data_IF_930468136954
#
_entry.id   IF_930468136954
#
_cell.length_a   1.000
_cell.length_b   1.000
_cell.length_c   1.000
_cell.angle_alpha   90.00
_cell.angle_beta   90.00
_cell.angle_gamma   90.00
#
_symmetry.space_group_name_H-M   'P 1'
#
loop_
_entity.id
_entity.type
_entity.pdbx_description
1 polymer ?
#
# COMPACT_ATOMS: atom_id res chain seq x y z
N UNK A 1 -1.90 -23.78 34.22
CA UNK A 1 -1.95 -23.31 32.51
C UNK A 1 -1.52 -21.50 32.53
N UNK A 2 -1.36 -20.69 34.01
CA UNK A 2 -1.18 -19.60 34.06
C UNK A 2 -0.43 -19.63 35.42
N UNK A 3 0.88 -19.01 35.56
CA UNK A 3 1.91 -18.68 36.44
C UNK A 3 1.51 -17.40 37.38
N UNK A 4 0.81 -16.42 36.72
CA UNK A 4 0.47 -15.38 37.42
C UNK A 4 -1.24 -15.08 36.66
N UNK A 5 -2.07 -14.57 37.77
CA UNK A 5 -3.44 -14.22 37.44
C UNK A 5 -3.88 -13.00 38.21
N UNK A 6 -3.92 -11.78 37.34
CA UNK A 6 -4.14 -10.66 38.31
C UNK A 6 -5.60 -10.15 37.66
N UNK A 7 -6.54 -10.06 38.91
CA UNK A 7 -7.92 -9.48 38.42
C UNK A 7 -7.72 -8.05 38.85
N UNK A 8 -8.85 -6.91 38.45
CA UNK A 8 -9.21 -5.98 38.65
C UNK A 8 -7.66 -4.41 38.27
N UNK A 9 -7.20 -4.90 37.38
CA UNK A 9 -6.04 -4.31 37.07
C UNK A 9 -6.39 -2.77 36.40
N UNK A 10 -6.39 -1.85 36.71
CA UNK A 10 -7.01 -0.56 36.41
C UNK A 10 -6.25 0.38 35.23
N UNK A 11 -6.57 -0.58 34.19
CA UNK A 11 -6.34 0.11 32.95
C UNK A 11 -6.52 1.58 32.58
N UNK A 12 -5.21 2.64 32.27
CA UNK A 12 -3.60 2.38 32.02
C UNK A 12 -3.45 2.66 33.35
N UNK A 13 -3.79 2.90 34.58
CA UNK A 13 -3.01 3.13 35.43
C UNK A 13 -1.72 2.00 36.00
N UNK A 14 -2.72 0.30 35.78
CA UNK A 14 -1.33 -0.29 36.35
C UNK A 14 -0.30 -0.67 35.33
N UNK A 15 -0.34 0.34 34.04
CA UNK A 15 1.19 0.21 33.29
C UNK A 15 1.68 1.49 33.75
N UNK A 16 1.78 2.48 34.73
CA UNK A 16 2.20 3.63 34.52
C UNK A 16 1.85 4.30 36.38
N UNK A 17 1.42 3.65 36.94
CA UNK A 17 1.52 3.92 37.98
C UNK A 17 2.19 2.68 39.35
N UNK A 18 3.00 2.61 40.24
CA UNK A 18 2.94 1.59 41.44
C UNK A 18 1.50 2.20 42.36
N UNK A 19 0.89 0.29 42.26
CA UNK A 19 -0.49 0.53 42.70
C UNK A 19 -0.28 -0.79 43.99
N UNK A 20 -1.01 -0.62 45.07
CA UNK A 20 -1.24 -1.60 45.96
C UNK A 20 -1.53 -3.09 44.90
N UNK A 21 -1.24 -4.33 45.47
CA UNK A 21 -1.74 -5.63 45.02
C UNK A 21 -2.19 -6.58 46.43
N UNK A 22 -3.30 -7.09 46.31
CA UNK A 22 -3.84 -7.54 47.08
C UNK A 22 -3.95 -9.60 46.81
N UNK A 23 -3.64 -10.52 47.89
CA UNK A 23 -4.04 -11.51 46.92
C UNK A 23 -5.16 -12.16 47.78
N UNK A 24 -5.86 -12.88 46.97
CA UNK A 24 -7.53 -13.21 46.85
C UNK A 24 -7.02 -14.66 47.52
N UNK A 25 -7.26 -14.83 48.80
CA UNK A 25 -7.15 -15.91 49.47
C UNK A 25 -8.42 -16.81 49.75
N UNK A 26 -9.66 -16.50 49.60
CA UNK A 26 -10.45 -17.77 49.44
C UNK A 26 -11.45 -17.08 48.02
N UNK A 27 -12.67 -18.58 48.22
CA UNK A 27 -13.59 -17.91 46.95
C UNK A 27 -14.73 -16.66 47.82
N UNK A 28 -14.84 -16.52 48.71
CA UNK A 28 -15.63 -15.24 49.15
C UNK A 28 -14.71 -13.88 48.68
N UNK A 29 -13.25 -14.18 48.17
CA UNK A 29 -12.51 -12.84 47.82
C UNK A 29 -12.21 -11.97 48.78
N UNK A 30 -11.81 -12.74 49.63
CA UNK A 30 -11.19 -12.04 50.51
C UNK A 30 -9.63 -11.78 50.48
N UNK A 31 -9.33 -10.54 50.98
CA UNK A 31 -8.41 -9.87 50.47
C UNK A 31 -7.08 -9.42 51.40
N UNK A 32 -5.75 -10.17 51.45
CA UNK A 32 -4.57 -9.91 51.94
C UNK A 32 -3.57 -9.41 51.66
N UNK A 33 -3.27 -7.99 51.91
CA UNK A 33 -1.84 -6.92 51.56
C UNK A 33 -1.08 -7.67 51.16
N UNK A 34 -0.19 -7.44 49.71
CA UNK A 34 1.18 -8.36 49.25
C UNK A 34 2.25 -7.51 49.68
N UNK A 35 3.07 -7.91 50.50
CA UNK A 35 4.36 -7.78 50.90
C UNK A 35 5.14 -8.29 50.30
N UNK A 36 5.96 -7.62 49.32
CA UNK A 36 7.23 -8.10 48.69
C UNK A 36 6.77 -9.05 47.27
N UNK A 37 7.63 -10.09 46.80
CA UNK A 37 6.93 -10.40 45.84
C UNK A 37 6.69 -11.56 46.00
N UNK A 38 5.04 -11.80 45.24
CA UNK A 38 4.32 -13.05 45.37
C UNK A 38 4.69 -14.00 44.91
N UNK A 39 4.17 -15.10 45.09
CA UNK A 39 4.28 -16.43 44.92
C UNK A 39 3.51 -16.86 43.94
N UNK A 40 4.02 -17.72 43.00
CA UNK A 40 3.32 -18.23 41.78
C UNK A 40 2.32 -18.86 41.58
N UNK A 41 1.13 -18.64 41.02
CA UNK A 41 -0.03 -19.71 41.32
C UNK A 41 -1.04 -18.73 42.23
N UNK A 42 -0.65 -17.73 42.60
CA UNK A 42 -2.00 -17.14 43.20
C UNK A 42 -2.14 -16.13 42.27
N UNK A 43 -4.01 -15.88 43.01
CA UNK A 43 -4.97 -14.95 42.30
C UNK A 43 -4.58 -13.73 42.77
N UNK A 44 -3.90 -12.34 42.30
CA UNK A 44 -3.77 -11.10 42.78
C UNK A 44 -5.07 -10.25 41.99
N UNK A 45 -5.38 -9.28 43.28
CA UNK A 45 -6.33 -8.60 42.64
C UNK A 45 -5.46 -6.75 42.70
N UNK A 46 -5.49 -5.66 41.73
CA UNK A 46 -4.90 -4.67 41.78
C UNK A 46 -3.64 -4.56 41.00
N UNK A 47 -2.65 -4.28 41.75
CA UNK A 47 -0.97 -4.28 41.10
C UNK A 47 -0.79 -3.38 40.41
N UNK A 48 0.61 -3.56 39.95
CA UNK A 48 1.00 -2.90 38.80
C UNK A 48 2.20 -3.73 37.43
N UNK A 49 2.34 -3.18 36.39
CA UNK A 49 3.13 -3.93 35.63
C UNK A 49 4.52 -4.28 36.26
N UNK A 50 5.29 -3.47 36.98
CA UNK A 50 6.79 -3.61 37.70
C UNK A 50 6.53 -4.84 38.58
N UNK A 51 5.17 -5.26 39.20
CA UNK A 51 5.40 -6.19 40.29
C UNK A 51 5.22 -7.42 39.17
N UNK A 52 4.76 -7.63 38.08
CA UNK A 52 4.70 -8.72 36.73
C UNK A 52 6.10 -8.45 36.92
N UNK A 53 6.74 -7.75 36.42
CA UNK A 53 8.29 -7.84 36.11
C UNK A 53 9.26 -8.45 37.15
N UNK A 54 9.02 -7.74 38.58
CA UNK A 54 9.53 -8.72 39.29
C UNK A 54 9.20 -10.22 39.49
N UNK A 55 8.07 -10.61 39.58
CA UNK A 55 7.43 -11.88 39.71
C UNK A 55 8.31 -12.77 38.31
N UNK A 56 8.27 -12.10 37.27
CA UNK A 56 8.90 -13.12 36.17
C UNK A 56 10.08 -12.84 36.18
N UNK A 57 11.37 -11.81 36.74
CA UNK A 57 12.21 -11.60 36.63
C UNK A 57 12.54 -11.21 35.41
N UNK A 58 11.74 -10.97 34.61
CA UNK A 58 12.17 -10.17 33.00
C UNK A 58 11.85 -8.67 33.02
N UNK A 59 11.94 -8.02 32.02
CA UNK A 59 12.17 -6.48 31.79
C UNK A 59 11.84 -6.25 30.23
N UNK A 60 11.23 -5.46 29.73
CA UNK A 60 11.94 -4.79 28.86
C UNK A 60 11.08 -5.72 27.61
N UNK A 61 11.58 -5.63 26.39
CA UNK A 61 11.66 -6.21 25.09
C UNK A 61 11.30 -8.22 25.45
N UNK A 62 11.86 -8.47 26.52
CA UNK A 62 11.34 -10.02 26.96
C UNK A 62 10.24 -10.42 27.45
N UNK A 63 8.89 -9.58 27.04
CA UNK A 63 7.82 -9.13 27.81
C UNK A 63 7.32 -8.99 26.80
N UNK A 64 6.18 -10.30 25.72
CA UNK A 64 5.45 -9.80 24.92
C UNK A 64 3.80 -9.92 25.65
N UNK A 65 3.44 -8.80 25.70
CA UNK A 65 1.85 -8.44 26.41
C UNK A 65 0.82 -8.19 24.68
N UNK A 66 0.09 -8.82 25.17
CA UNK A 66 -1.47 -9.37 24.16
C UNK A 66 -2.29 -8.55 24.16
N UNK A 67 -3.10 -7.16 23.42
CA UNK A 67 -4.16 -6.79 24.11
C UNK A 67 -5.21 -6.19 22.99
N UNK A 68 -6.37 -6.26 23.18
CA UNK A 68 -7.57 -5.88 22.26
C UNK A 68 -7.45 -4.64 21.75
N UNK A 69 -7.08 -3.06 23.13
CA UNK A 69 -7.05 -1.78 22.62
C UNK A 69 -5.99 -1.34 22.45
N UNK A 70 -6.05 -0.46 21.24
CA UNK A 70 -4.78 0.13 20.32
C UNK A 70 -3.91 1.42 21.59
N UNK A 71 -4.87 1.99 22.10
CA UNK A 71 -4.11 3.04 23.21
C UNK A 71 -3.84 2.44 24.57
N UNK A 72 -5.00 1.80 25.35
CA UNK A 72 -4.99 1.44 26.63
C UNK A 72 -4.14 0.41 26.59
N UNK A 73 -3.71 -0.43 26.13
CA UNK A 73 -3.15 -1.59 25.95
C UNK A 73 -1.50 -1.37 25.19
N UNK A 74 -1.59 -1.58 24.18
CA UNK A 74 -0.29 -1.57 23.30
C UNK A 74 0.64 -0.17 23.29
N UNK A 75 -0.21 0.98 22.97
CA UNK A 75 0.70 2.72 22.60
C UNK A 75 1.13 2.61 24.19
N UNK A 76 0.52 2.67 25.36
CA UNK A 76 1.25 2.94 27.04
C UNK A 76 2.13 1.86 27.48
N UNK A 77 2.44 0.21 27.30
CA UNK A 77 3.23 -0.51 27.33
C UNK A 77 4.26 -0.47 26.78
N UNK A 78 4.10 0.18 25.22
CA UNK A 78 5.54 -0.22 24.39
C UNK A 78 6.03 1.24 24.76
N UNK A 79 5.63 2.22 25.19
CA UNK A 79 6.01 3.83 25.46
C UNK A 79 7.03 3.87 26.76
N UNK A 80 5.87 3.27 27.79
CA UNK A 80 6.72 3.45 29.23
C UNK A 80 7.27 2.09 29.56
N UNK A 81 6.87 1.16 29.25
CA UNK A 81 7.50 0.09 29.86
C UNK A 81 8.87 -0.97 28.80
N UNK A 82 8.81 -0.79 27.83
CA UNK A 82 9.45 -1.00 26.76
C UNK A 82 8.91 -2.42 26.02
N UNK A 83 8.03 -3.13 26.88
CA UNK A 83 7.35 -4.29 26.54
C UNK A 83 7.20 -4.73 24.95
N UNK A 84 7.32 -5.95 24.58
CA UNK A 84 6.89 -5.94 23.33
C UNK A 84 5.35 -5.96 23.19
N UNK A 85 4.25 -5.49 22.43
CA UNK A 85 2.99 -5.64 21.92
C UNK A 85 2.44 -6.37 20.60
N UNK A 86 1.37 -6.94 20.84
CA UNK A 86 0.65 -7.80 20.08
C UNK A 86 -0.70 -7.35 19.95
N UNK A 87 -1.22 -6.10 18.90
CA UNK A 87 -2.18 -6.08 19.04
C UNK A 87 -3.40 -7.16 18.28
N UNK A 88 -4.23 -7.56 19.38
CA UNK A 88 -5.73 -8.66 18.77
C UNK A 88 -6.73 -8.02 18.02
N UNK A 89 -6.80 -8.05 17.12
CA UNK A 89 -7.91 -7.87 15.86
C UNK A 89 -8.77 -8.56 15.43
N UNK A 90 -9.68 -8.77 16.20
CA UNK A 90 -10.95 -9.86 15.26
C UNK A 90 -11.22 -10.24 14.54
N UNK A 91 -11.84 -8.95 13.77
CA UNK A 91 -13.18 -8.74 12.72
C UNK A 91 -11.93 -8.38 11.54
N UNK A 92 -10.37 -9.04 11.68
CA UNK A 92 -9.43 -9.18 10.39
C UNK A 92 -9.35 -10.33 9.97
N UNK A 93 -10.55 -11.13 11.01
CA UNK A 93 -10.25 -13.03 10.46
C UNK A 93 -11.45 -13.11 9.36
N UNK A 94 -12.52 -12.05 9.22
CA UNK A 94 -13.39 -12.32 8.28
C UNK A 94 -12.78 -11.34 6.88
N UNK A 95 -12.08 -10.82 7.46
CA UNK A 95 -11.43 -10.06 6.12
C UNK A 95 -10.26 -10.70 5.48
N UNK A 96 -9.64 -11.45 5.94
CA UNK A 96 -8.47 -12.42 5.93
C UNK A 96 -9.15 -13.59 4.93
N UNK A 97 -10.21 -13.84 5.81
CA UNK A 97 -10.75 -15.19 4.84
C UNK A 97 -11.85 -15.21 3.18
N UNK A 98 -12.14 -13.69 3.61
CA UNK A 98 -12.80 -13.26 2.54
C UNK A 98 -11.77 -13.09 1.59
N UNK A 99 -10.77 -12.22 1.66
CA UNK A 99 -9.59 -11.62 1.10
C UNK A 99 -9.18 -13.45 0.17
N UNK A 100 -8.95 -14.12 0.85
CA UNK A 100 -8.37 -15.54 0.45
C UNK A 100 -8.94 -16.10 -0.26
N UNK A 101 -10.43 -15.85 -0.40
CA UNK A 101 -11.09 -16.44 -1.05
C UNK A 101 -11.34 -16.23 -2.57
N UNK A 102 -11.23 -14.95 -2.39
CA UNK A 102 -10.97 -14.16 -3.62
C UNK A 102 -9.94 -13.95 -4.28
N UNK A 103 -8.90 -14.55 -3.98
CA UNK A 103 -7.63 -14.16 -4.52
C UNK A 103 -7.21 -14.63 -5.83
N UNK A 104 -7.69 -15.79 -6.06
CA UNK A 104 -7.95 -16.00 -7.74
C UNK A 104 -8.82 -15.07 -8.73
N UNK A 105 -9.45 -14.32 -8.15
CA UNK A 105 -10.05 -13.33 -8.90
C UNK A 105 -9.90 -12.07 -8.76
N UNK A 106 -9.14 -11.68 -7.84
CA UNK A 106 -7.99 -10.62 -7.67
C UNK A 106 -7.16 -10.43 -8.64
N UNK A 107 -6.20 -11.84 -8.96
CA UNK A 107 -5.22 -12.46 -9.72
C UNK A 107 -5.69 -12.25 -11.18
N UNK A 108 -6.96 -12.85 -11.34
CA UNK A 108 -7.82 -12.16 -13.09
C UNK A 108 -7.99 -10.99 -13.24
N UNK A 109 -8.56 -10.22 -12.25
CA UNK A 109 -8.80 -8.94 -12.35
C UNK A 109 -7.05 -7.82 -12.45
N UNK A 110 -6.07 -8.23 -11.65
CA UNK A 110 -4.46 -7.82 -11.94
C UNK A 110 -4.10 -7.94 -13.34
N UNK A 111 -4.46 -9.25 -13.63
CA UNK A 111 -4.14 -9.49 -15.04
C UNK A 111 -4.38 -8.67 -15.97
N UNK A 112 -5.95 -8.63 -16.14
CA UNK A 112 -6.31 -7.86 -17.20
C UNK A 112 -6.14 -6.29 -16.60
N UNK A 113 -6.20 -5.52 -15.78
CA UNK A 113 -4.85 -4.26 -15.47
C UNK A 113 -3.91 -3.80 -15.96
N UNK A 114 -3.21 -5.10 -15.50
CA UNK A 114 -2.27 -5.13 -16.65
C UNK A 114 -2.10 -5.22 -18.15
N UNK A 115 -3.12 -5.62 -18.59
CA UNK A 115 -3.42 -5.91 -20.33
C UNK A 115 -3.75 -4.49 -20.50
N UNK A 116 -4.66 -4.22 -20.15
CA UNK A 116 -5.53 -2.94 -20.32
C UNK A 116 -4.17 -1.35 -20.22
N UNK A 117 -3.18 -1.76 -18.75
CA UNK A 117 -2.18 -0.60 -19.20
C UNK A 117 -1.20 -0.77 -20.55
N UNK A 118 -0.92 -1.82 -20.55
CA UNK A 118 -0.72 -2.32 -22.41
C UNK A 118 -1.29 -1.55 -23.32
N UNK A 119 -2.30 -1.92 -23.47
CA UNK A 119 -3.23 -0.82 -24.90
C UNK A 119 -3.17 0.66 -24.67
N UNK A 120 -2.91 0.89 -23.15
CA UNK A 120 -3.20 2.28 -22.78
C UNK A 120 -1.55 2.87 -23.70
N UNK A 121 -0.82 2.32 -23.18
CA UNK A 121 0.90 2.44 -23.36
C UNK A 121 0.57 2.99 -25.04
N UNK A 122 0.31 1.57 -25.47
CA UNK A 122 0.30 1.59 -27.22
C UNK A 122 -0.56 2.86 -27.57
N UNK A 123 -1.88 2.80 -27.27
CA UNK A 123 -2.89 3.83 -27.76
C UNK A 123 -2.26 5.35 -27.36
N UNK A 124 -1.24 5.20 -26.27
CA UNK A 124 -0.42 6.33 -26.14
C UNK A 124 0.96 7.35 -28.02
N UNK A 125 1.49 5.95 -27.45
CA UNK A 125 2.36 5.72 -28.36
C UNK A 125 2.13 6.33 -30.19
N UNK A 126 0.54 5.22 -30.38
CA UNK A 126 0.28 5.35 -31.69
C UNK A 126 -0.42 7.17 -32.09
N UNK A 127 -0.40 7.36 -31.03
CA UNK A 127 -1.20 8.92 -30.89
C UNK A 127 -0.24 10.13 -31.49
N UNK A 128 1.00 9.66 -30.36
CA UNK A 128 2.03 10.53 -30.77
C UNK A 128 2.51 10.40 -32.35
N UNK A 129 2.85 8.76 -32.44
CA UNK A 129 3.21 9.05 -34.03
C UNK A 129 2.40 9.64 -35.28
N UNK A 130 0.44 9.24 -34.84
CA UNK A 130 0.06 10.44 -35.79
C UNK A 130 0.45 11.79 -35.65
N UNK A 131 0.36 12.31 -34.53
CA UNK A 131 0.53 14.10 -34.62
C UNK A 131 2.01 13.83 -35.15
N UNK A 132 2.73 13.10 -34.80
CA UNK A 132 4.31 13.64 -35.59
C UNK A 132 4.18 13.60 -36.83
N UNK A 133 3.65 12.63 -37.59
CA UNK A 133 3.44 12.53 -39.04
C UNK A 133 2.40 13.71 -39.60
N UNK A 134 1.12 14.15 -38.77
CA UNK A 134 0.46 15.34 -39.27
C UNK A 134 0.96 16.35 -38.93
N UNK A 135 1.71 16.46 -38.16
CA UNK A 135 2.49 18.02 -38.60
C UNK A 135 3.72 17.95 -39.40
N UNK A 136 4.32 16.56 -40.01
CA UNK A 136 5.35 16.35 -40.72
C UNK A 136 4.75 17.18 -42.02
N UNK A 137 4.05 16.13 -42.38
CA UNK A 137 2.99 16.61 -43.92
C UNK A 137 2.34 17.71 -44.15
N UNK A 138 2.23 18.89 -42.62
CA UNK A 138 1.76 20.05 -43.18
C UNK A 138 2.76 20.76 -43.33
N UNK A 139 4.21 20.42 -42.79
CA UNK A 139 5.63 21.42 -42.98
C UNK A 139 5.95 21.42 -44.32
N UNK A 140 6.19 19.87 -44.60
CA UNK A 140 6.21 19.69 -46.45
C UNK A 140 4.99 20.19 -46.99
N UNK A 141 3.28 20.33 -47.10
CA UNK A 141 3.02 21.14 -48.04
C UNK A 141 2.97 22.85 -47.63
N UNK A 142 3.64 23.15 -46.65
CA UNK A 142 3.64 24.98 -46.03
C UNK A 142 4.98 25.05 -46.85
N UNK A 143 6.09 24.22 -47.19
CA UNK A 143 7.50 24.26 -48.17
C UNK A 143 7.28 24.00 -49.86
N UNK A 144 5.98 23.40 -50.24
CA UNK A 144 6.05 23.09 -51.22
C UNK A 144 5.30 24.55 -51.66
N UNK A 145 4.44 25.24 -50.97
CA UNK A 145 3.40 25.91 -51.09
C UNK A 145 4.15 27.25 -51.04
N UNK A 146 5.07 27.47 -50.50
CA UNK A 146 6.08 28.78 -50.48
C UNK A 146 7.18 28.52 -51.75
N UNK A 147 7.72 27.43 -52.19
CA UNK A 147 7.99 27.49 -52.96
C UNK A 147 7.54 27.69 -54.51
N UNK A 148 6.15 26.82 -54.78
CA UNK A 148 5.19 27.40 -55.85
C UNK A 148 5.20 28.84 -55.93
N UNK A 149 4.99 29.59 -54.68
CA UNK A 149 4.79 30.73 -54.54
C UNK A 149 5.81 31.72 -55.04
N UNK A 150 7.29 31.83 -54.47
CA UNK A 150 8.37 31.92 -55.05
C UNK A 150 8.82 31.68 -56.01
N UNK A 151 8.25 30.39 -56.76
CA UNK A 151 8.70 30.38 -58.43
C UNK A 151 7.79 31.13 -59.46
N UNK A 152 6.35 31.21 -58.75
CA UNK A 152 5.70 31.84 -59.25
C UNK A 152 6.21 34.21 -59.32
N UNK A 153 6.76 34.45 -58.39
CA UNK A 153 7.17 35.45 -58.21
C UNK A 153 8.43 35.74 -58.34
N UNK A 154 9.28 34.58 -58.77
CA UNK A 154 10.88 34.52 -59.47
C UNK A 154 10.28 35.07 -61.20
N UNK A 155 9.45 34.49 -61.45
CA UNK A 155 8.99 34.74 -63.18
C UNK A 155 9.06 36.24 -63.36
N UNK A 156 8.15 37.23 -62.37
CA UNK A 156 7.72 38.18 -62.35
C UNK A 156 9.57 39.25 -62.30
N UNK A 157 10.73 38.82 -61.88
CA UNK A 157 11.52 40.01 -61.19
C UNK A 157 13.01 38.89 -61.31
N UNK A 158 13.75 39.46 -62.25
CA UNK A 158 15.29 38.29 -62.43
C UNK A 158 16.42 38.97 -61.28
N UNK A 159 17.07 38.03 -61.07
CA UNK A 159 18.58 38.26 -60.54
C UNK A 159 18.73 38.69 -59.53
N UNK A 160 19.27 37.77 -58.63
CA UNK A 160 20.89 38.12 -57.92
C UNK A 160 20.93 37.16 -56.98
N UNK A 161 22.24 36.26 -56.57
CA UNK A 161 22.93 36.20 -55.67
C UNK A 161 22.35 35.89 -54.27
N UNK A 162 23.16 34.89 -53.45
CA UNK A 162 23.67 34.89 -51.76
C UNK A 162 23.57 33.29 -51.36
N UNK A 163 24.67 32.85 -51.31
CA UNK A 163 24.88 31.63 -50.57
C UNK A 163 25.03 31.70 -48.84
N UNK A 164 24.55 31.04 -48.22
CA UNK A 164 25.02 31.05 -46.84
C UNK A 164 24.04 30.22 -46.26
N UNK A 165 24.46 29.16 -45.04
CA UNK A 165 23.69 29.02 -44.29
C UNK A 165 23.42 27.18 -44.33
N UNK A 166 24.26 26.36 -44.11
CA UNK A 166 24.11 25.10 -44.21
C UNK A 166 25.17 24.60 -43.03
N UNK A 167 24.36 24.10 -42.15
CA UNK A 167 25.02 23.08 -40.67
C UNK A 167 24.70 23.16 -39.61
N UNK A 168 23.44 23.43 -39.21
CA UNK A 168 22.18 23.27 -37.64
C UNK A 168 21.63 22.18 -38.26
N UNK A 169 21.32 21.73 -39.32
CA UNK A 169 19.69 20.56 -39.38
C UNK A 169 20.30 19.24 -39.54
N UNK A 170 21.94 18.76 -39.49
CA UNK A 170 22.14 17.63 -39.27
C UNK A 170 21.67 16.54 -38.05
N UNK A 171 21.93 17.16 -37.00
CA UNK A 171 21.70 16.92 -35.64
C UNK A 171 20.47 16.87 -34.87
N UNK A 172 19.64 17.56 -35.35
CA UNK A 172 17.77 17.27 -35.15
C UNK A 172 17.36 16.15 -35.96
N UNK A 173 18.03 15.23 -37.31
CA UNK A 173 17.55 14.64 -37.58
C UNK A 173 18.20 13.24 -37.25
N UNK A 174 18.69 13.04 -36.64
CA UNK A 174 19.66 11.78 -36.08
C UNK A 174 18.54 11.39 -34.64
N UNK A 175 18.39 12.13 -33.96
CA UNK A 175 17.64 11.55 -32.86
C UNK A 175 15.99 11.39 -33.20
N UNK A 176 15.36 12.30 -34.28
CA UNK A 176 13.94 11.70 -34.20
C UNK A 176 14.04 10.32 -35.08
N UNK A 177 15.28 9.77 -35.68
CA UNK A 177 15.08 8.80 -36.50
C UNK A 177 14.62 6.85 -35.61
N UNK A 178 15.20 7.10 -34.50
CA UNK A 178 14.78 6.08 -33.33
C UNK A 178 13.91 5.83 -32.49
N UNK A 179 12.70 6.92 -32.61
CA UNK A 179 11.49 6.52 -31.78
C UNK A 179 10.28 6.02 -32.72
N UNK A 180 10.37 5.83 -34.11
CA UNK A 180 8.97 5.60 -34.88
C UNK A 180 9.16 4.38 -35.72
N UNK A 181 7.83 3.33 -35.68
CA UNK A 181 7.60 2.12 -35.99
C UNK A 181 7.91 2.31 -37.73
N UNK A 182 8.69 1.94 -38.06
CA UNK A 182 8.90 1.79 -39.78
C UNK A 182 7.65 1.92 -40.76
N UNK A 183 6.96 3.25 -41.51
CA UNK A 183 6.41 3.35 -42.69
C UNK A 183 4.53 3.08 -42.37
N UNK A 184 4.12 2.87 -41.38
CA UNK A 184 2.72 3.06 -41.07
C UNK A 184 2.07 4.42 -42.09
N UNK A 185 1.40 4.56 -42.78
CA UNK A 185 0.47 5.60 -43.34
C UNK A 185 -0.72 6.26 -42.57
N UNK A 186 -0.88 7.78 -42.46
CA UNK A 186 -1.82 8.02 -41.55
C UNK A 186 -2.94 7.30 -41.35
N UNK A 187 -3.50 6.78 -42.47
CA UNK A 187 -4.85 6.20 -42.50
C UNK A 187 -4.64 4.65 -41.58
N UNK A 188 -2.79 4.12 -41.85
CA UNK A 188 -2.87 2.58 -41.19
C UNK A 188 -2.58 3.10 -39.56
N UNK A 189 -2.17 3.70 -39.15
CA UNK A 189 -2.33 4.26 -37.52
C UNK A 189 -3.52 5.07 -36.69
N UNK A 190 -4.94 5.82 -37.76
CA UNK A 190 -6.37 5.63 -37.67
C UNK A 190 -6.75 4.45 -37.12
N UNK A 191 -6.87 3.80 -38.37
CA UNK A 191 -7.22 2.44 -38.50
C UNK A 191 -6.47 1.63 -36.66
N UNK A 192 -5.27 1.71 -36.81
CA UNK A 192 -5.16 1.13 -35.65
C UNK A 192 -5.48 1.60 -34.26
N UNK A 193 -5.27 3.10 -34.14
CA UNK A 193 -5.58 3.27 -33.13
C UNK A 193 -7.04 3.32 -32.88
N UNK A 194 -8.62 3.05 -33.55
CA UNK A 194 -9.52 2.78 -33.43
C UNK A 194 -9.57 1.49 -32.90
N UNK A 195 -9.02 0.38 -33.97
CA UNK A 195 -9.36 -0.73 -33.22
C UNK A 195 -8.28 -0.88 -31.62
N UNK A 196 -7.92 -0.11 -31.48
CA UNK A 196 -7.04 -0.25 -29.80
C UNK A 196 -7.94 0.57 -28.60
N UNK A 197 -8.78 1.63 -29.48
CA UNK A 197 -9.84 1.86 -28.77
C UNK A 197 -11.04 0.91 -28.59
N UNK A 198 -11.32 0.26 -29.26
CA UNK A 198 -12.33 -0.84 -29.32
C UNK A 198 -11.95 -1.85 -28.10
N UNK A 199 -10.61 -2.34 -28.27
CA UNK A 199 -10.13 -2.75 -27.06
C UNK A 199 -10.25 -2.45 -25.49
N UNK A 200 -9.68 -1.00 -25.90
CA UNK A 200 -9.72 -0.73 -24.38
C UNK A 200 -11.06 -0.59 -23.49
N UNK A 201 -12.31 -0.02 -24.77
CA UNK A 201 -13.63 -0.69 -24.20
C UNK A 201 -14.23 -1.86 -23.84
N UNK A 202 -13.78 -2.70 -24.51
CA UNK A 202 -14.21 -4.29 -24.02
C UNK A 202 -12.81 -4.69 -23.22
N UNK A 203 -11.69 -4.20 -22.48
CA UNK A 203 -11.16 -4.69 -21.10
C UNK A 203 -11.95 -3.87 -20.59
N UNK A 204 -12.38 -2.65 -20.45
CA UNK A 204 -12.93 -2.20 -19.69
C UNK A 204 -14.42 -2.87 -18.90
N UNK A 205 -15.30 -3.18 -20.27
CA UNK A 205 -16.59 -3.81 -19.91
C UNK A 205 -15.95 -5.27 -18.91
N UNK A 206 -14.98 -5.74 -19.45
CA UNK A 206 -14.68 -7.03 -18.54
C UNK A 206 -13.84 -7.19 -17.43
N UNK A 207 -13.41 -5.41 -17.01
CA UNK A 207 -12.46 -5.20 -15.54
C UNK A 207 -13.65 -4.84 -14.70
N UNK A 208 -14.80 -4.07 -15.23
CA UNK A 208 -15.97 -3.46 -14.62
C UNK A 208 -16.27 -4.09 -13.29
N UNK A 209 -16.77 -5.44 -13.75
CA UNK A 209 -17.44 -6.60 -12.86
C UNK A 209 -17.00 -6.81 -11.62
N UNK A 210 -15.31 -7.67 -12.23
CA UNK A 210 -14.07 -7.95 -11.34
C UNK A 210 -13.91 -6.76 -9.93
N UNK A 211 -13.86 -5.69 -10.60
CA UNK A 211 -13.39 -4.42 -9.87
C UNK A 211 -14.50 -3.90 -8.83
N UNK A 212 -15.82 -4.31 -9.83
CA UNK A 212 -16.72 -3.71 -8.33
C UNK A 212 -17.05 -5.27 -7.40
N UNK A 213 -17.37 -6.19 -7.93
CA UNK A 213 -16.71 -7.36 -6.95
C UNK A 213 -15.28 -7.61 -5.94
N UNK A 214 -14.47 -7.21 -6.11
CA UNK A 214 -13.04 -6.49 -5.79
C UNK A 214 -13.82 -5.25 -4.25
N UNK A 215 -14.50 -4.57 -5.00
CA UNK A 215 -14.71 -3.60 -4.21
C UNK A 215 -15.99 -4.04 -3.05
N UNK A 216 -16.89 -5.07 -3.39
CA UNK A 216 -17.94 -5.94 -2.32
C UNK A 216 -17.61 -6.65 -1.34
N UNK A 217 -15.79 -7.21 -0.86
CA UNK A 217 -15.42 -7.94 -0.37
C UNK A 217 -15.17 -7.41 0.98
N UNK A 218 -15.85 -5.94 0.95
CA UNK A 218 -15.48 -5.41 2.35
C UNK A 218 -16.89 -5.68 3.62
N UNK A 219 -16.42 -5.10 4.90
CA UNK A 219 -17.40 -5.29 5.80
C UNK A 219 -18.11 -4.02 4.96
N UNK A 220 -19.68 -3.98 4.55
CA UNK A 220 -20.70 -2.41 4.03
C UNK A 220 -20.61 -1.23 4.80
N UNK A 221 -19.85 -1.19 6.29
CA UNK A 221 -20.17 -0.11 6.78
C UNK A 221 -18.54 0.38 6.76
N UNK A 222 -17.64 -0.12 6.97
CA UNK A 222 -16.42 0.15 7.17
C UNK A 222 -15.00 -0.17 6.35
N UNK A 223 -15.92 -1.03 5.30
CA UNK A 223 -15.15 -1.31 4.09
C UNK A 223 -13.50 -1.94 4.54
N UNK A 224 -12.73 -2.32 4.08
CA UNK A 224 -11.33 -2.56 4.34
C UNK A 224 -10.72 -2.24 6.20
N UNK A 225 -10.57 -2.80 6.69
CA UNK A 225 -9.78 -2.20 8.13
C UNK A 225 -8.08 -1.41 8.09
N UNK A 226 -7.43 -2.00 7.25
CA UNK A 226 -6.34 -2.03 6.90
C UNK A 226 -5.68 -0.80 5.96
N UNK A 227 -6.89 -0.60 4.99
CA UNK A 227 -6.86 0.07 3.56
C UNK A 227 -8.26 1.24 3.82
N UNK A 228 -7.76 2.49 3.13
CA UNK A 228 -8.97 3.57 2.76
C UNK A 228 -8.68 4.05 1.50
N UNK A 229 -9.45 3.15 0.41
CA UNK A 229 -8.66 3.69 -1.12
C UNK A 229 -7.35 2.85 -1.01
N UNK A 230 -6.87 3.64 -1.87
CA UNK A 230 -4.89 3.34 -2.37
C UNK A 230 -4.35 3.56 -0.94
N UNK A 231 -4.63 3.98 -0.07
CA UNK A 231 -3.78 4.47 1.40
C UNK A 231 -3.96 3.66 2.22
N UNK A 232 -3.33 3.74 3.49
CA UNK A 232 -3.52 2.78 4.55
C UNK A 232 -4.73 3.54 5.40
N UNK A 233 -5.15 2.60 6.25
CA UNK A 233 -6.32 3.40 6.70
C UNK A 233 -5.93 3.87 8.10
N UNK A 234 -6.92 4.80 9.24
CA UNK A 234 -5.89 5.51 10.42
C UNK A 234 -5.92 4.47 11.44
N UNK A 235 -6.34 3.39 11.11
CA UNK A 235 -6.16 2.07 12.24
C UNK A 235 -5.11 1.72 11.95
N UNK A 236 -4.87 1.66 11.12
CA UNK A 236 -3.26 0.80 10.38
C UNK A 236 -2.04 1.61 10.57
N UNK A 237 -2.60 2.63 10.25
CA UNK A 237 -1.46 4.01 11.26
C UNK A 237 -1.53 4.01 12.25
N UNK A 238 -2.01 3.69 13.24
CA UNK A 238 -2.22 3.71 14.64
C UNK A 238 -1.26 2.48 15.15
N UNK A 239 -2.17 1.13 14.33
CA UNK A 239 -1.08 -0.48 14.73
C UNK A 239 0.60 -0.14 14.38
N UNK A 240 0.50 0.44 12.79
CA UNK A 240 2.41 0.17 12.81
C UNK A 240 2.79 1.63 13.59
N UNK A 241 2.55 2.27 14.40
CA UNK A 241 3.11 3.12 15.56
C UNK A 241 2.80 2.45 16.43
N UNK A 242 2.15 1.54 16.91
CA UNK A 242 1.76 1.44 18.43
C UNK A 242 2.32 -0.10 18.55
N UNK A 243 1.99 -1.11 17.71
CA UNK A 243 2.14 -2.00 18.14
C UNK A 243 3.37 -2.71 17.36
N UNK A 244 4.21 -3.85 17.83
CA UNK A 244 5.38 -4.56 17.21
C UNK A 244 4.45 -5.36 16.06
N UNK A 245 3.84 -6.67 16.28
CA UNK A 245 2.99 -7.44 15.56
C UNK A 245 1.42 -7.15 15.81
N UNK A 246 0.33 -7.30 14.82
CA UNK A 246 -1.00 -7.68 15.24
C UNK A 246 -1.32 -9.32 14.33
N UNK A 247 -2.30 -9.73 15.31
CA UNK A 247 -3.01 -10.84 14.94
C UNK A 247 -4.77 -10.77 14.71
N UNK A 248 -4.95 -11.91 14.27
CA UNK A 248 -6.48 -11.80 14.57
C UNK A 248 -6.89 -12.88 15.68
N UNK A 249 -6.15 -13.64 16.31
CA UNK A 249 -6.49 -14.58 17.75
C UNK A 249 -4.85 -14.98 18.18
N UNK A 250 -4.66 -14.73 19.18
CA UNK A 250 -3.77 -15.24 20.41
C UNK A 250 -3.44 -16.86 20.24
N UNK A 251 -4.29 -17.48 19.66
CA UNK A 251 -4.07 -18.72 19.26
C UNK A 251 -2.91 -19.07 18.14
N UNK A 252 -3.16 -17.88 17.25
CA UNK A 252 -2.26 -17.94 15.80
C UNK A 252 -0.62 -17.82 16.06
N UNK A 253 -0.17 -17.19 17.46
CA UNK A 253 1.04 -17.26 18.21
C UNK A 253 1.31 -18.57 18.86
N UNK A 254 0.80 -19.84 18.57
CA UNK A 254 0.90 -21.53 18.51
C UNK A 254 1.81 -21.34 17.62
N UNK A 255 2.12 -21.12 16.36
CA UNK A 255 2.66 -20.94 15.12
C UNK A 255 3.30 -20.83 15.17
N UNK A 256 4.48 -20.57 15.84
CA UNK A 256 5.15 -19.87 16.41
C UNK A 256 6.31 -20.46 17.08
N UNK A 257 7.52 -20.50 16.84
CA UNK A 257 8.69 -20.53 17.86
C UNK A 257 8.61 -20.00 18.98
N UNK A 258 8.65 -20.84 20.49
CA UNK A 258 8.85 -19.63 21.52
C UNK A 258 10.05 -19.40 21.41
N UNK A 259 10.82 -19.19 20.65
CA UNK A 259 12.39 -18.13 20.09
C UNK A 259 11.68 -17.30 19.60
N UNK A 260 10.55 -17.43 18.47
CA UNK A 260 10.35 -16.29 18.04
C UNK A 260 10.62 -14.74 18.41
N UNK A 261 11.29 -13.87 17.39
CA UNK A 261 11.42 -12.62 18.11
C UNK A 261 9.79 -11.91 17.31
N UNK A 262 9.08 -11.43 17.89
CA UNK A 262 8.41 -10.53 17.16
C UNK A 262 8.78 -9.18 16.96
N UNK A 263 8.70 -8.87 15.53
CA UNK A 263 9.22 -6.91 14.62
C UNK A 263 7.99 -7.33 13.65
N UNK A 264 7.68 -5.99 13.83
CA UNK A 264 6.50 -5.75 12.44
C UNK A 264 7.82 -5.51 11.25
N UNK A 265 7.94 -5.62 10.30
CA UNK A 265 8.68 -5.60 8.95
C UNK A 265 8.16 -4.56 8.55
N UNK A 266 9.45 -3.20 8.67
CA UNK A 266 8.90 -1.65 7.94
C UNK A 266 8.37 -2.02 7.10
N UNK A 267 7.45 -1.07 6.50
CA UNK A 267 7.02 -0.81 5.10
C UNK A 267 8.21 -0.46 3.83
N UNK A 268 8.47 -1.14 3.26
CA UNK A 268 9.78 -0.70 2.18
C UNK A 268 9.07 0.92 1.30
N UNK A 269 9.97 1.37 0.98
CA UNK A 269 9.44 2.63 0.16
C UNK A 269 9.77 2.07 -0.79
N UNK A 270 9.17 2.89 -2.24
CA UNK A 270 9.28 2.28 -3.54
C UNK A 270 10.67 2.32 -4.24
N UNK A 271 11.60 3.10 -3.55
CA UNK A 271 12.96 3.02 -3.83
C UNK A 271 13.94 2.53 -3.01
N UNK A 272 13.56 1.28 -1.52
CA UNK A 272 14.83 0.80 -1.55
C UNK A 272 14.57 -0.55 -2.20
#
# INVERSE_FOLDING_TARGET
>A
LFKIVIVAAAKPLFFTRSQPAFEVVDEHGHLLPVVGTPSPGRILHGGHAGLVEAMLGLEGGQILYIGDHAYGDVHVTKKILRWRTALVIRELEEEVREQRAFAPTQEELSCRMAAKEGLEHRYAALRLALQRRRHQRKMIRGRAAGQAADRMAGRAGGRAAGRAGGRADSRAKAAAKEASPPGLSIQALEKEIEGIRKALSDADAGITPLALASAQIHNPRWGLLMRSGGDRSYLARIIERHADIYTSRVSNLMYETPYAFFRARRGRLPHD
#
